data_IF_380162283302
#
_entry.id   IF_380162283302
#
_cell.length_a   1.000
_cell.length_b   1.000
_cell.length_c   1.000
_cell.angle_alpha   90.00
_cell.angle_beta   90.00
_cell.angle_gamma   90.00
#
_symmetry.space_group_name_H-M   'P 1'
#
loop_
_entity.id
_entity.type
_entity.pdbx_description
1 polymer ?
#
# COMPACT_ATOMS: atom_id res chain seq x y z
N UNK A 1 73.11 29.11 -0.39
CA UNK A 1 71.63 29.17 -0.19
C UNK A 1 70.97 28.35 -0.98
N UNK A 2 71.04 26.98 0.27
CA UNK A 2 70.09 25.65 -0.11
C UNK A 2 69.30 25.12 0.72
N UNK A 3 68.40 25.86 1.14
CA UNK A 3 67.50 25.19 2.35
C UNK A 3 65.92 26.24 1.54
N UNK A 4 65.15 25.64 0.95
CA UNK A 4 64.10 26.51 0.80
C UNK A 4 63.32 25.77 0.20
N UNK A 5 63.59 23.89 -0.52
CA UNK A 5 62.27 23.33 -1.45
C UNK A 5 61.98 21.78 -0.53
N UNK A 6 61.83 21.65 0.24
CA UNK A 6 62.06 20.39 0.99
C UNK A 6 60.92 20.38 2.30
N UNK A 7 60.58 21.68 2.71
CA UNK A 7 59.42 21.52 3.67
C UNK A 7 57.57 21.94 3.42
N UNK A 8 57.65 22.70 1.88
CA UNK A 8 56.06 22.29 1.58
C UNK A 8 55.85 21.65 1.02
N UNK A 9 56.40 20.57 0.60
CA UNK A 9 56.41 19.00 0.26
C UNK A 9 55.77 18.14 1.12
N UNK A 10 56.21 17.63 2.20
CA UNK A 10 56.11 16.97 3.52
C UNK A 10 55.02 17.47 4.32
N UNK A 11 54.78 19.18 4.43
CA UNK A 11 53.39 19.29 4.85
C UNK A 11 52.02 19.38 4.10
N UNK A 12 52.60 19.40 2.76
CA UNK A 12 51.21 19.05 1.37
C UNK A 12 50.84 17.42 1.43
N UNK A 13 52.05 16.56 1.44
CA UNK A 13 51.57 15.17 1.94
C UNK A 13 51.09 14.42 3.20
N UNK A 14 51.42 15.17 4.08
CA UNK A 14 50.76 14.93 5.00
C UNK A 14 48.72 15.58 5.85
N UNK A 15 49.02 16.77 4.37
CA UNK A 15 47.28 17.12 4.13
C UNK A 15 46.41 16.35 3.66
N UNK A 16 46.90 15.67 2.88
CA UNK A 16 46.23 14.96 1.76
C UNK A 16 46.17 13.41 2.77
N UNK A 17 46.71 12.58 3.56
CA UNK A 17 46.08 11.74 4.53
C UNK A 17 45.08 11.69 5.25
N UNK A 18 44.80 12.74 5.89
CA UNK A 18 44.01 13.07 6.79
C UNK A 18 42.87 13.53 6.20
N UNK A 19 42.76 13.01 5.05
CA UNK A 19 40.70 13.05 4.38
C UNK A 19 40.47 11.74 4.17
N UNK A 20 41.06 10.83 4.32
CA UNK A 20 40.95 9.17 3.98
C UNK A 20 40.39 8.36 5.09
N UNK A 21 40.60 9.60 6.68
CA UNK A 21 39.12 8.56 7.53
C UNK A 21 37.69 9.18 8.06
N UNK A 22 37.60 10.00 6.92
CA UNK A 22 36.14 10.77 7.64
C UNK A 22 34.97 9.74 6.42
N UNK A 23 35.33 8.78 5.66
CA UNK A 23 34.32 8.34 4.84
C UNK A 23 33.93 6.65 5.12
N UNK A 24 34.08 6.14 6.73
CA UNK A 24 33.39 5.33 6.95
C UNK A 24 33.07 4.72 8.28
N UNK A 25 32.40 5.67 8.94
CA UNK A 25 30.96 5.77 9.85
C UNK A 25 30.35 6.83 9.59
N UNK A 26 29.46 6.93 8.42
CA UNK A 26 28.35 7.55 8.44
C UNK A 26 26.54 6.74 8.69
N UNK A 27 26.56 6.84 9.52
CA UNK A 27 24.73 5.50 9.88
C UNK A 27 23.98 6.39 8.52
N UNK A 28 23.63 5.48 7.56
CA UNK A 28 22.45 5.29 6.27
C UNK A 28 21.94 6.69 6.63
N UNK A 29 21.06 6.63 8.33
CA UNK A 29 20.00 7.32 8.66
C UNK A 29 20.11 9.07 8.68
N UNK A 30 21.52 9.14 8.26
CA UNK A 30 21.44 10.41 8.26
C UNK A 30 21.76 11.56 6.69
N UNK A 31 21.94 10.75 6.09
CA UNK A 31 22.16 10.95 4.34
C UNK A 31 20.69 11.43 3.43
N UNK A 32 20.82 11.86 3.05
CA UNK A 32 19.95 12.87 2.48
C UNK A 32 18.91 11.74 1.89
N UNK A 33 19.56 11.23 0.64
CA UNK A 33 18.81 9.95 -0.07
C UNK A 33 18.22 8.91 1.24
N UNK A 34 18.53 8.77 2.26
CA UNK A 34 17.56 7.98 3.66
C UNK A 34 16.43 8.78 3.95
N UNK A 35 16.43 10.12 3.95
CA UNK A 35 15.07 11.36 4.46
C UNK A 35 14.49 11.12 3.37
N UNK A 36 14.74 11.34 1.91
CA UNK A 36 13.63 11.01 0.64
C UNK A 36 13.02 10.15 0.81
N UNK A 37 13.45 9.08 1.46
CA UNK A 37 12.90 7.73 1.19
C UNK A 37 12.25 7.51 2.57
N UNK A 38 12.26 8.29 3.50
CA UNK A 38 11.65 8.02 4.91
C UNK A 38 10.08 9.22 4.49
N UNK A 39 10.47 9.94 4.18
CA UNK A 39 9.59 10.88 2.85
C UNK A 39 8.57 10.36 2.19
N UNK A 40 8.40 9.49 1.19
CA UNK A 40 8.39 8.53 0.66
C UNK A 40 7.56 8.05 1.08
N UNK A 41 7.97 6.85 1.92
CA UNK A 41 7.56 5.86 2.86
C UNK A 41 6.64 6.54 3.59
N UNK A 42 6.49 7.76 4.56
CA UNK A 42 5.08 8.63 4.99
C UNK A 42 4.21 8.74 4.34
N UNK A 43 4.80 9.38 2.74
CA UNK A 43 3.38 9.80 1.77
C UNK A 43 2.76 8.64 1.59
N UNK A 44 3.45 7.32 1.51
CA UNK A 44 2.63 5.58 1.28
C UNK A 44 2.06 5.16 2.20
N UNK A 45 2.24 5.40 3.78
CA UNK A 45 1.49 5.26 4.53
C UNK A 45 0.31 6.60 4.65
N UNK A 46 0.56 7.11 3.98
CA UNK A 46 -0.88 8.06 4.05
C UNK A 46 -1.76 7.44 2.81
N UNK A 47 -1.47 6.71 1.87
CA UNK A 47 -2.30 6.04 0.78
C UNK A 47 -2.59 4.85 1.32
N UNK A 48 -1.93 4.14 2.45
CA UNK A 48 -2.55 3.49 3.12
C UNK A 48 -4.18 3.68 4.03
N UNK A 49 -4.14 5.03 4.84
CA UNK A 49 -5.07 5.47 5.53
C UNK A 49 -5.98 5.22 4.62
N UNK A 50 -5.75 5.94 3.39
CA UNK A 50 -6.73 6.47 2.34
C UNK A 50 -7.32 4.95 2.02
N UNK A 51 -6.64 3.44 1.81
CA UNK A 51 -6.95 2.29 1.84
C UNK A 51 -8.08 1.93 2.65
N UNK A 52 -7.84 1.51 3.64
CA UNK A 52 -8.75 1.48 4.81
C UNK A 52 -10.07 2.50 5.08
N UNK A 53 -10.07 3.43 4.81
CA UNK A 53 -11.00 4.10 4.38
C UNK A 53 -12.06 3.78 3.63
N UNK A 54 -11.64 3.55 2.34
CA UNK A 54 -12.13 3.02 1.10
C UNK A 54 -13.23 1.55 1.76
N UNK A 55 -12.28 1.19 2.57
CA UNK A 55 -12.48 -0.40 2.93
C UNK A 55 -13.89 -0.30 3.99
N UNK A 56 -14.06 0.91 4.86
CA UNK A 56 -14.81 1.04 5.48
C UNK A 56 -16.12 1.51 5.02
N UNK A 57 -15.84 2.77 3.64
CA UNK A 57 -17.19 2.69 3.22
C UNK A 57 -17.63 1.30 2.16
N UNK A 58 -16.76 0.91 1.62
CA UNK A 58 -17.43 -0.60 0.92
C UNK A 58 -18.00 -1.24 1.90
N UNK A 59 -18.17 -1.31 2.99
CA UNK A 59 -18.59 -2.15 4.17
C UNK A 59 -19.91 -1.52 4.74
N UNK A 60 -19.96 -0.25 4.90
CA UNK A 60 -21.47 0.76 4.72
C UNK A 60 -21.88 0.62 3.52
N UNK A 61 -21.92 0.25 2.53
CA UNK A 61 -22.41 0.45 1.24
C UNK A 61 -22.70 -0.65 0.99
N UNK A 62 -21.93 -2.12 1.59
CA UNK A 62 -22.71 -3.21 1.89
C UNK A 62 -23.91 -3.41 2.69
N UNK A 63 -23.80 -2.90 3.45
CA UNK A 63 -24.99 -2.76 4.80
C UNK A 63 -26.14 -1.91 3.95
N UNK A 64 -26.17 -0.88 3.93
CA UNK A 64 -27.05 -0.32 2.56
C UNK A 64 -27.74 -1.32 1.58
N UNK A 65 -27.13 -2.03 0.50
CA UNK A 65 -27.95 -3.02 -0.05
C UNK A 65 -28.16 -3.86 -0.20
N UNK A 66 -28.10 -4.21 2.05
CA UNK A 66 -28.08 -5.36 2.02
C UNK A 66 -29.82 -5.18 2.74
N UNK A 67 -30.17 -3.94 3.24
CA UNK A 67 -31.14 -3.36 3.83
C UNK A 67 -32.37 -2.74 2.64
N UNK A 68 -32.04 -2.32 1.69
CA UNK A 68 -32.38 -2.08 0.00
C UNK A 68 -32.93 -3.85 -0.40
N UNK A 69 -32.27 -4.40 -0.08
CA UNK A 69 -32.55 -6.28 0.05
C UNK A 69 -33.57 -6.95 0.42
N UNK A 70 -33.79 -6.06 1.77
CA UNK A 70 -34.74 -6.81 2.81
C UNK A 70 -36.06 -6.15 2.31
N UNK A 71 -36.44 -4.98 1.48
CA UNK A 71 -37.47 -4.38 0.97
C UNK A 71 -38.24 -5.42 0.38
N UNK A 72 -37.45 -6.13 -0.25
CA UNK A 72 -38.02 -7.31 -1.44
C UNK A 72 -37.85 -8.97 -0.81
N UNK A 73 -37.94 -8.87 0.25
CA UNK A 73 -37.51 -10.41 1.11
C UNK A 73 -39.01 -11.41 1.10
N UNK A 74 -40.37 -10.22 0.78
CA UNK A 74 -41.07 -11.39 0.88
C UNK A 74 -42.37 -11.55 -0.19
N UNK A 75 -41.24 -11.20 -1.49
CA UNK A 75 -41.61 -11.46 -3.01
C UNK A 75 -41.36 -12.99 -3.12
N UNK A 76 -41.79 -14.06 -4.21
CA UNK A 76 -41.53 -15.27 -4.43
C UNK A 76 -39.79 -14.59 -5.20
N UNK A 77 -39.27 -15.81 -4.34
CA UNK A 77 -37.75 -15.62 -5.13
C UNK A 77 -37.67 -15.88 -6.49
N UNK A 78 -37.04 -14.93 -7.10
CA UNK A 78 -37.07 -14.56 -8.31
C UNK A 78 -35.53 -15.47 -8.58
N UNK A 79 -35.98 -16.77 -8.79
CA UNK A 79 -35.20 -17.79 -9.52
C UNK A 79 -33.50 -17.70 -9.91
N UNK A 80 -32.92 -18.06 -9.14
CA UNK A 80 -31.38 -18.70 -9.75
C UNK A 80 -30.36 -17.30 -9.80
N UNK A 81 -30.76 -16.29 -10.22
CA UNK A 81 -30.37 -14.84 -10.24
C UNK A 81 -29.68 -14.41 -9.33
N UNK A 82 -30.61 -14.57 -7.91
CA UNK A 82 -30.77 -13.41 -6.88
C UNK A 82 -29.30 -14.52 -5.68
N UNK A 83 -29.36 -15.97 -6.57
CA UNK A 83 -28.82 -16.67 -5.93
C UNK A 83 -26.89 -16.81 -6.27
N UNK A 84 -26.91 -16.78 -7.84
CA UNK A 84 -25.99 -16.25 -8.31
C UNK A 84 -25.20 -14.84 -7.71
N UNK A 85 -25.97 -14.09 -7.70
CA UNK A 85 -25.45 -12.54 -7.66
C UNK A 85 -25.60 -12.25 -5.83
N UNK A 86 -25.92 -13.19 -5.13
CA UNK A 86 -24.85 -13.40 -3.57
C UNK A 86 -24.18 -13.83 -3.41
N UNK A 87 -23.98 -15.51 -3.91
CA UNK A 87 -22.87 -16.00 -4.18
C UNK A 87 -20.94 -15.03 -4.59
N UNK A 88 -21.61 -14.14 -5.50
CA UNK A 88 -20.86 -13.55 -6.22
C UNK A 88 -20.20 -12.52 -5.46
N UNK A 89 -21.52 -11.93 -4.65
CA UNK A 89 -20.86 -10.95 -3.37
C UNK A 89 -20.35 -11.68 -2.51
N UNK A 90 -20.46 -12.80 -1.86
CA UNK A 90 -19.92 -13.69 -0.98
C UNK A 90 -18.27 -13.86 -1.40
N UNK A 91 -18.48 -14.36 -2.83
CA UNK A 91 -16.64 -14.39 -2.72
C UNK A 91 -15.89 -13.10 -2.96
N UNK A 92 -16.13 -11.83 -3.29
CA UNK A 92 -15.75 -10.88 -3.65
C UNK A 92 -15.58 -10.11 -2.13
N UNK A 93 -16.53 -10.37 -1.30
CA UNK A 93 -15.87 -10.17 0.43
C UNK A 93 -15.05 -11.27 0.83
N UNK A 94 -14.98 -12.29 0.06
CA UNK A 94 -14.06 -13.33 0.62
C UNK A 94 -12.24 -12.82 0.20
N UNK A 95 -12.56 -12.55 -1.04
CA UNK A 95 -11.13 -12.01 -1.55
C UNK A 95 -10.37 -10.47 -1.30
N UNK A 96 -11.36 -9.78 -0.89
CA UNK A 96 -11.19 -8.25 -0.14
C UNK A 96 -10.88 -8.83 1.32
N UNK A 97 -11.50 -9.58 2.08
CA UNK A 97 -10.50 -10.32 3.60
C UNK A 97 -9.31 -10.27 3.52
N UNK A 98 -9.29 -11.12 2.45
CA UNK A 98 -7.78 -11.81 1.74
C UNK A 98 -6.88 -10.72 1.44
N UNK A 99 -7.28 -9.65 0.33
CA UNK A 99 -6.44 -8.41 0.81
C UNK A 99 -5.97 -7.32 1.73
N UNK A 100 -7.24 -7.36 2.65
CA UNK A 100 -6.70 -6.64 3.43
C UNK A 100 -5.70 -7.25 4.45
N UNK A 101 -5.92 -8.45 5.14
CA UNK A 101 -5.01 -9.43 5.05
C UNK A 101 -3.22 -9.55 5.06
N UNK A 102 -3.32 -9.22 3.44
CA UNK A 102 -1.84 -9.28 3.04
C UNK A 102 -1.73 -7.82 2.91
N UNK A 103 -2.64 -6.84 3.04
CA UNK A 103 -1.92 -5.39 3.43
C UNK A 103 -1.75 -5.33 5.05
N UNK A 104 -2.01 -5.64 6.08
CA UNK A 104 -1.74 -5.31 7.13
C UNK A 104 -0.61 -6.28 7.68
N UNK A 105 -0.22 -6.78 6.65
CA UNK A 105 0.74 -8.20 7.24
C UNK A 105 2.39 -7.07 6.66
N UNK A 106 2.04 -6.91 5.14
CA UNK A 106 2.95 -5.82 4.49
C UNK A 106 3.15 -4.57 5.05
N UNK A 107 2.76 -3.95 5.70
CA UNK A 107 2.28 -2.51 6.96
C UNK A 107 3.81 -3.16 8.56
N UNK A 108 3.37 -4.17 8.75
CA UNK A 108 3.80 -4.76 10.18
C UNK A 108 5.61 -5.19 9.56
N UNK A 109 5.83 -5.88 8.21
CA UNK A 109 6.62 -5.85 7.50
C UNK A 109 7.06 -4.89 7.44
N UNK A 110 6.86 -3.54 6.64
CA UNK A 110 7.37 -2.00 6.19
C UNK A 110 7.70 -1.52 8.08
N UNK A 111 6.65 -1.54 8.94
CA UNK A 111 7.30 -1.34 10.42
C UNK A 111 8.21 -1.34 11.19
N UNK A 112 8.86 -2.76 11.15
CA UNK A 112 9.58 -3.54 11.18
C UNK A 112 11.20 -2.77 10.89
N UNK A 113 10.93 -3.00 9.38
CA UNK A 113 12.49 -2.58 8.60
C UNK A 113 12.71 -1.06 8.86
N UNK A 114 11.58 -0.41 8.93
CA UNK A 114 11.69 1.48 9.62
C UNK A 114 12.63 1.08 11.17
N UNK A 115 11.88 0.24 11.72
CA UNK A 115 12.77 0.37 13.20
C UNK A 115 14.15 -0.17 13.25
N UNK A 116 14.47 -1.15 12.29
CA UNK A 116 15.19 -1.88 11.71
C UNK A 116 16.37 -0.91 11.50
N UNK A 117 16.08 -0.05 10.56
CA UNK A 117 17.02 0.78 9.99
C UNK A 117 17.23 2.16 11.13
N UNK A 118 16.21 1.81 11.51
CA UNK A 118 16.27 3.55 12.65
C UNK A 118 17.85 3.05 14.01
N UNK A 119 17.43 2.17 14.08
CA UNK A 119 18.15 1.38 15.13
C UNK A 119 19.60 0.24 15.11
N UNK A 120 19.40 -0.13 13.76
CA UNK A 120 20.63 -1.02 13.61
C UNK A 120 22.13 -0.26 12.80
N UNK A 121 22.83 -0.46 12.02
CA UNK A 121 23.75 0.08 11.12
C UNK A 121 23.81 -1.26 10.18
N UNK A 122 22.51 -0.78 9.26
CA UNK A 122 22.44 -1.70 7.63
C UNK A 122 23.04 -1.23 7.13
N UNK A 123 23.90 -1.98 6.08
CA UNK A 123 24.55 -1.59 4.75
C UNK A 123 23.50 -1.31 3.79
N UNK A 124 24.22 -0.43 2.87
CA UNK A 124 23.65 0.20 1.90
C UNK A 124 22.77 -0.60 1.36
N UNK A 125 23.88 -1.21 0.48
CA UNK A 125 23.05 -2.86 -0.72
C UNK A 125 22.23 -3.34 -0.05
N UNK A 126 21.92 -3.75 1.67
CA UNK A 126 20.38 -4.10 2.42
C UNK A 126 19.99 -3.35 2.38
N UNK A 127 20.17 -2.08 2.44
CA UNK A 127 18.68 -0.92 2.59
C UNK A 127 18.17 -0.85 1.31
N UNK A 128 19.02 -0.89 0.06
CA UNK A 128 18.63 -0.65 -1.70
C UNK A 128 17.43 -1.70 -1.96
N UNK A 129 18.28 -2.74 -1.37
CA UNK A 129 16.81 -3.97 -1.72
C UNK A 129 16.25 -4.04 -1.06
N UNK A 130 15.95 -3.94 0.06
CA UNK A 130 14.61 -3.59 1.16
C UNK A 130 13.90 -2.57 0.61
N UNK A 131 14.29 -1.77 0.05
CA UNK A 131 13.36 -0.59 -0.34
C UNK A 131 12.75 -0.88 -2.05
N UNK A 132 13.69 -1.56 -2.80
CA UNK A 132 13.29 -2.45 -3.86
C UNK A 132 12.02 -3.29 -3.75
N UNK A 133 12.04 -3.76 -2.91
CA UNK A 133 11.14 -4.60 -2.59
C UNK A 133 9.63 -4.25 -1.91
N UNK A 134 10.03 -3.16 -1.11
CA UNK A 134 8.90 -2.49 -0.86
C UNK A 134 7.97 -1.83 -2.14
N UNK A 135 8.27 -1.30 -2.58
CA UNK A 135 8.49 -0.56 -3.98
C UNK A 135 7.31 -1.47 -5.07
N UNK A 136 7.89 -2.76 -5.38
CA UNK A 136 7.01 -3.69 -6.05
C UNK A 136 6.12 -4.14 -5.30
N UNK A 137 6.45 -4.53 -3.66
CA UNK A 137 4.97 -4.90 -2.76
C UNK A 137 3.88 -3.52 -2.56
N UNK A 138 3.68 -2.56 -2.95
CA UNK A 138 3.51 -1.60 -3.06
C UNK A 138 2.65 -1.56 -4.44
N UNK A 139 3.22 -1.41 -5.50
CA UNK A 139 3.02 -1.54 -7.00
C UNK A 139 1.84 -2.73 -7.10
N UNK A 140 2.13 -3.81 -6.39
CA UNK A 140 0.96 -5.16 -6.47
C UNK A 140 -0.28 -4.73 -5.21
N UNK A 141 0.07 -3.82 -4.71
CA UNK A 141 -1.07 -3.56 -4.14
C UNK A 141 -2.54 -2.45 -4.04
N UNK A 142 -1.27 -1.99 -5.07
CA UNK A 142 -2.28 -0.67 -6.07
C UNK A 142 -3.01 -1.38 -6.89
N UNK A 143 -2.14 -2.01 -7.60
CA UNK A 143 -3.47 -3.13 -8.63
C UNK A 143 -4.43 -3.86 -8.39
N UNK A 144 -4.17 -4.06 -6.78
CA UNK A 144 -5.12 -5.60 -5.99
C UNK A 144 -6.52 -4.31 -6.32
N UNK A 145 -6.22 -2.99 -5.25
CA UNK A 145 -6.86 -2.13 -4.94
C UNK A 145 -7.77 -1.71 -6.54
N UNK A 146 -7.27 -1.26 -7.20
CA UNK A 146 -7.87 -0.84 -8.86
C UNK A 146 -8.83 -2.22 -9.30
N UNK A 147 -8.63 -3.39 -8.95
CA UNK A 147 -8.82 -4.40 -9.01
C UNK A 147 -10.64 -4.78 -8.50
N UNK A 148 -9.93 -4.34 -7.19
CA UNK A 148 -11.35 -4.02 -6.53
C UNK A 148 -12.44 -3.42 -6.65
N UNK A 149 -11.71 -2.04 -7.01
CA UNK A 149 -12.72 -0.57 -7.09
C UNK A 149 -13.32 -1.16 -8.66
N UNK A 150 -12.86 -1.73 -9.71
CA UNK A 150 -13.67 -1.88 -10.83
C UNK A 150 -14.68 -3.01 -10.12
N UNK A 151 -14.30 -4.33 -9.61
CA UNK A 151 -15.56 -5.43 -9.43
C UNK A 151 -16.85 -4.37 -8.48
N UNK A 152 -16.04 -3.45 -7.85
CA UNK A 152 -17.44 -2.71 -7.09
C UNK A 152 -18.26 -2.14 -8.30
N UNK A 153 -17.72 -1.60 -8.54
CA UNK A 153 -18.57 -0.72 -9.86
C UNK A 153 -19.55 -1.69 -10.59
N UNK A 154 -18.91 -2.55 -11.06
CA UNK A 154 -19.30 -3.91 -11.95
C UNK A 154 -20.35 -4.32 -11.22
N UNK A 155 -20.51 -4.45 -9.92
CA UNK A 155 -21.20 -5.07 -8.71
C UNK A 155 -22.46 -3.93 -8.93
N UNK A 156 -22.19 -3.43 -8.45
CA UNK A 156 -22.96 -1.80 -8.44
C UNK A 156 -23.92 -1.78 -9.34
N UNK A 157 -23.23 -1.95 -10.78
CA UNK A 157 -24.59 -1.93 -11.70
C UNK A 157 -25.34 -3.12 -12.14
N UNK A 158 -24.92 -4.32 -11.87
CA UNK A 158 -25.65 -5.33 -11.44
C UNK A 158 -27.04 -5.44 -10.40
N UNK A 159 -26.40 -4.72 -9.26
CA UNK A 159 -27.33 -4.35 -8.49
C UNK A 159 -28.51 -3.45 -8.96
N UNK A 160 -28.22 -2.15 -9.30
CA UNK A 160 -29.19 -0.98 -9.79
C UNK A 160 -29.75 -1.71 -10.96
N UNK A 161 -29.66 -2.56 -12.03
CA UNK A 161 -30.31 -3.32 -13.16
C UNK A 161 -31.20 -4.50 -12.33
N UNK A 162 -30.56 -5.52 -11.12
CA UNK A 162 -31.62 -6.47 -10.38
C UNK A 162 -32.89 -5.21 -10.30
N UNK A 163 -32.75 -4.38 -9.77
CA UNK A 163 -33.68 -3.67 -8.45
C UNK A 163 -34.61 -3.05 -10.04
N UNK A 164 -34.38 -2.55 -10.83
CA UNK A 164 -34.81 -2.01 -11.92
C UNK A 164 -35.87 -2.86 -12.72
N UNK A 165 -35.89 -4.40 -12.92
CA UNK A 165 -36.22 -5.43 -12.62
C UNK A 165 -37.04 -5.99 -12.05
N UNK A 166 -37.19 -5.68 -10.90
CA UNK A 166 -37.99 -5.38 -9.45
C UNK A 166 -38.98 -4.72 -9.62
N UNK A 167 -38.60 -3.08 -9.83
CA UNK A 167 -39.54 -2.47 -9.90
C UNK A 167 -40.62 -2.70 -11.24
N UNK A 168 -40.12 -3.03 -12.44
CA UNK A 168 -40.84 -3.00 -13.37
C UNK A 168 -41.32 -4.42 -13.23
N UNK A 169 -41.41 -5.16 -12.54
CA UNK A 169 -42.10 -6.37 -11.80
C UNK A 169 -43.15 -6.29 -11.41
N UNK A 170 -43.17 -5.29 -10.16
CA UNK A 170 -44.23 -4.79 -9.02
C UNK A 170 -45.25 -3.62 -10.25
N UNK A 171 -44.93 -2.82 -11.04
CA UNK A 171 -45.96 -2.13 -11.64
C UNK A 171 -46.94 -2.82 -12.97
N UNK A 172 -46.11 -4.28 -13.19
CA UNK A 172 -46.86 -5.17 -14.13
C UNK A 172 -47.69 -6.16 -13.31
N UNK A 173 -47.90 -5.92 -11.82
CA UNK A 173 -48.90 -7.16 -11.15
C UNK A 173 -49.87 -5.89 -10.54
#
# INVERSE_FOLDING_TARGET
MKTLTNKNLLTLAMSLLAFVFIACNQNPVETEEYKDMVEEHEELMGTHEFMNQSYKKMEEMHEVMKEEAEDYTDMPEMDSIHSAFREKHQDILVQHYKTIQLHENLLQKHQDLIEKHATEDVDMGTFDYEFETILEEQEQMKAAHDQMTEEHEKLRSEHDQMMQAHASAMEEM
#
